data_IF_162500152267
#
_entry.id   IF_162500152267
#
_cell.length_a   1.000
_cell.length_b   1.000
_cell.length_c   1.000
_cell.angle_alpha   90.00
_cell.angle_beta   90.00
_cell.angle_gamma   90.00
#
_symmetry.space_group_name_H-M   'P 1'
#
loop_
_entity.id
_entity.type
_entity.pdbx_description
1 polymer ?
#
# COMPACT_ATOMS: atom_id res chain seq x y z
N UNK A 1 -15.65 5.33 -22.91
CA UNK A 1 -14.15 5.77 -22.60
C UNK A 1 -14.45 6.93 -21.14
N UNK A 2 -15.03 7.29 -20.91
CA UNK A 2 -14.97 8.12 -19.64
C UNK A 2 -14.68 7.50 -18.36
N UNK A 3 -15.13 6.27 -18.08
CA UNK A 3 -14.64 5.61 -17.01
C UNK A 3 -13.42 4.68 -16.62
N UNK A 4 -12.72 4.52 -18.09
CA UNK A 4 -11.76 3.95 -18.45
C UNK A 4 -10.57 5.40 -17.86
N UNK A 5 -11.27 6.41 -18.04
CA UNK A 5 -10.31 7.87 -17.66
C UNK A 5 -10.46 7.87 -16.28
N UNK A 6 -11.43 7.89 -16.08
CA UNK A 6 -11.80 7.88 -14.06
C UNK A 6 -10.92 7.03 -13.14
N UNK A 7 -10.95 5.55 -13.87
CA UNK A 7 -9.85 4.61 -13.04
C UNK A 7 -8.55 4.61 -13.46
N UNK A 8 -8.54 5.53 -14.61
CA UNK A 8 -6.81 5.47 -14.60
C UNK A 8 -6.31 6.64 -13.63
N UNK A 9 -7.32 7.66 -13.82
CA UNK A 9 -6.64 8.79 -12.92
C UNK A 9 -6.71 8.24 -11.21
N UNK A 10 -7.60 7.84 -11.03
CA UNK A 10 -7.79 6.89 -9.70
C UNK A 10 -6.75 5.96 -9.21
N UNK A 11 -6.21 5.44 -10.38
CA UNK A 11 -4.93 4.73 -10.05
C UNK A 11 -3.51 5.06 -9.84
N UNK A 12 -3.75 6.37 -10.76
CA UNK A 12 -2.36 7.46 -10.38
C UNK A 12 -2.36 7.79 -9.45
N UNK A 13 -3.74 8.68 -8.89
CA UNK A 13 -3.85 8.70 -7.48
C UNK A 13 -3.39 8.13 -6.16
N UNK A 14 -3.86 6.63 -6.57
CA UNK A 14 -3.23 5.77 -5.37
C UNK A 14 -2.23 5.63 -5.35
N UNK A 15 -1.82 5.10 -6.43
CA UNK A 15 0.12 4.80 -6.92
C UNK A 15 0.67 6.29 -6.04
N UNK A 16 0.62 7.88 -5.99
CA UNK A 16 1.10 8.71 -5.87
C UNK A 16 0.76 8.99 -4.23
N UNK A 17 -0.62 8.72 -3.45
CA UNK A 17 -0.41 8.68 -2.08
C UNK A 17 0.50 7.62 -1.74
N UNK A 18 0.52 6.45 -1.93
CA UNK A 18 0.54 5.58 -1.25
C UNK A 18 2.59 5.37 -1.89
N UNK A 19 2.73 6.80 -2.04
CA UNK A 19 4.39 6.90 -2.24
C UNK A 19 4.71 7.88 -1.17
N UNK A 20 3.58 8.88 -1.26
CA UNK A 20 4.01 10.30 -0.52
C UNK A 20 3.88 9.63 1.19
N UNK A 21 3.11 8.90 1.41
CA UNK A 21 2.62 8.51 2.69
C UNK A 21 4.03 8.09 3.28
N UNK A 22 4.59 7.02 2.66
CA UNK A 22 5.75 6.22 2.97
C UNK A 22 6.84 7.36 3.55
N UNK A 23 7.23 8.26 3.33
CA UNK A 23 8.30 9.33 3.09
C UNK A 23 8.19 9.97 5.09
N UNK A 24 6.62 9.74 5.34
CA UNK A 24 6.40 10.18 7.00
C UNK A 24 5.96 8.37 7.33
N UNK A 25 7.08 7.25 8.17
CA UNK A 25 5.94 6.70 8.35
C UNK A 25 5.52 6.33 9.33
N UNK A 26 4.49 7.42 10.34
CA UNK A 26 3.75 7.46 11.45
C UNK A 26 2.71 7.94 10.64
N UNK A 27 2.77 9.30 10.41
CA UNK A 27 1.65 10.38 9.95
C UNK A 27 1.32 10.47 8.39
N UNK A 28 2.12 10.03 7.79
CA UNK A 28 1.88 9.51 6.34
C UNK A 28 1.53 8.13 5.87
N UNK A 29 1.21 6.82 7.57
CA UNK A 29 0.27 5.52 7.10
C UNK A 29 -0.92 5.87 6.70
N UNK A 30 -1.67 6.84 7.15
CA UNK A 30 -3.16 6.79 7.09
C UNK A 30 -3.46 7.43 5.11
N UNK A 31 -2.10 8.20 4.84
CA UNK A 31 -2.11 7.84 3.52
C UNK A 31 -1.94 6.78 2.44
N UNK A 32 -1.03 5.74 2.86
CA UNK A 32 -0.35 4.85 2.08
C UNK A 32 -1.62 3.92 2.08
N UNK A 33 -2.26 3.90 3.60
CA UNK A 33 -3.66 2.98 3.60
C UNK A 33 -4.58 3.60 2.77
N UNK A 34 -5.10 4.38 2.33
CA UNK A 34 -5.72 5.72 1.39
C UNK A 34 -5.95 5.09 -0.01
N UNK A 35 -4.02 5.18 -0.53
CA UNK A 35 -3.78 5.21 -1.89
C UNK A 35 -4.13 3.75 -1.63
N UNK A 36 -3.36 2.75 -0.89
CA UNK A 36 -3.09 1.30 -1.43
C UNK A 36 -4.86 0.73 -1.58
N UNK A 37 -5.93 1.44 -0.73
CA UNK A 37 -7.44 0.96 -0.78
C UNK A 37 -7.68 1.78 -2.23
N UNK A 38 -6.94 2.69 -2.63
CA UNK A 38 -7.15 3.26 -4.46
C UNK A 38 -7.28 2.24 -4.95
N UNK A 39 -6.08 1.58 -4.94
CA UNK A 39 -5.03 0.33 -6.14
C UNK A 39 -5.88 -0.41 -5.78
N UNK A 40 -6.34 -0.96 -4.77
CA UNK A 40 -7.30 -2.44 -4.42
C UNK A 40 -8.34 -2.23 -4.99
N UNK A 41 -9.02 -1.12 -5.27
CA UNK A 41 -10.82 -0.90 -5.74
C UNK A 41 -10.28 -0.90 -7.51
N UNK A 42 -9.73 -0.19 -7.94
CA UNK A 42 -8.90 0.52 -9.37
C UNK A 42 -8.75 -1.12 -9.99
N UNK A 43 -8.00 -2.06 -9.25
CA UNK A 43 -7.21 -3.09 -9.99
C UNK A 43 -8.26 -4.07 -9.87
N UNK A 44 -9.58 -3.78 -9.01
CA UNK A 44 -10.46 -5.18 -8.91
C UNK A 44 -11.15 -4.93 -10.14
N UNK A 45 -11.78 -3.35 -10.17
CA UNK A 45 -12.50 -3.13 -11.24
C UNK A 45 -12.00 -2.67 -12.65
N UNK A 46 -10.54 -2.83 -13.08
CA UNK A 46 -10.25 -3.01 -14.25
C UNK A 46 -10.02 -5.01 -14.73
N UNK A 47 -10.51 -5.49 -13.87
CA UNK A 47 -10.20 -6.90 -13.90
C UNK A 47 -8.83 -7.17 -14.10
N UNK A 48 -7.89 -7.16 -13.60
CA UNK A 48 -6.57 -7.09 -13.64
C UNK A 48 -6.44 -8.41 -12.99
N UNK A 49 -5.77 -9.94 -13.67
CA UNK A 49 -5.64 -11.33 -12.71
C UNK A 49 -4.59 -10.55 -11.39
N UNK A 50 -4.27 -9.60 -11.11
CA UNK A 50 -3.42 -9.61 -9.98
C UNK A 50 -4.10 -8.93 -9.07
N UNK A 51 -5.61 -8.52 -9.33
CA UNK A 51 -6.57 -7.79 -8.05
C UNK A 51 -6.01 -8.82 -6.54
N UNK A 52 -6.45 -9.61 -6.44
CA UNK A 52 -5.78 -10.93 -5.20
C UNK A 52 -4.71 -10.21 -4.73
N UNK A 53 -3.93 -10.32 -5.41
CA UNK A 53 -2.53 -9.78 -4.28
C UNK A 53 -2.63 -8.45 -4.15
N UNK A 54 -3.29 -7.34 -4.95
CA UNK A 54 -3.18 -5.88 -4.32
C UNK A 54 -3.98 -5.98 -3.25
N UNK A 55 -5.37 -6.70 -3.00
CA UNK A 55 -5.91 -6.79 -1.62
C UNK A 55 -5.33 -7.35 -0.42
N UNK A 56 -4.48 -8.91 -0.67
CA UNK A 56 -3.54 -9.23 0.49
C UNK A 56 -2.72 -8.18 0.58
N UNK A 57 -1.78 -6.86 -0.41
CA UNK A 57 -1.05 -6.01 -0.02
C UNK A 57 -1.88 -5.21 1.15
N UNK A 58 -3.07 -4.72 0.62
CA UNK A 58 -3.75 -3.69 1.12
C UNK A 58 -4.14 -4.44 3.13
N UNK A 59 -4.69 -5.41 3.18
CA UNK A 59 -4.83 -6.06 4.16
C UNK A 59 -3.16 -5.93 5.14
N UNK A 60 -2.21 -6.39 4.65
CA UNK A 60 -1.32 -6.45 5.38
C UNK A 60 -1.07 -4.71 5.85
N UNK A 61 -1.02 -3.94 4.73
CA UNK A 61 -0.77 -2.32 5.14
C UNK A 61 -1.38 -1.95 6.74
N UNK A 62 -2.92 -2.23 6.18
CA UNK A 62 -3.66 -1.94 7.26
C UNK A 62 -3.57 -2.54 8.73
N UNK A 63 -3.02 -3.93 8.60
CA UNK A 63 -2.61 -4.35 9.90
C UNK A 63 -1.69 -4.05 10.41
N UNK A 64 -0.24 -4.10 9.78
CA UNK A 64 0.62 -2.47 9.82
C UNK A 64 0.51 -1.29 10.70
N UNK A 65 -0.21 -0.94 10.40
CA UNK A 65 -0.41 0.55 10.53
C UNK A 65 -1.05 0.40 11.64
N UNK A 66 -2.13 0.05 11.94
CA UNK A 66 -2.75 -0.69 13.53
C UNK A 66 -1.70 -0.56 14.28
N UNK A 67 -1.08 -1.80 14.13
CA UNK A 67 -0.06 -1.92 15.03
C UNK A 67 1.01 -0.94 15.51
N UNK A 68 1.39 -0.43 14.10
CA UNK A 68 2.51 1.38 14.68
C UNK A 68 1.63 2.27 15.57
N UNK A 69 0.45 2.60 14.74
CA UNK A 69 -0.42 3.21 15.64
C UNK A 69 -1.10 2.70 17.10
N UNK A 70 -0.78 1.73 17.37
CA UNK A 70 -1.32 1.07 18.89
C UNK A 70 -0.26 1.46 19.52
N UNK A 71 1.18 0.42 19.04
CA UNK A 71 2.33 0.97 19.61
C UNK A 71 2.54 2.51 20.01
N UNK A 72 2.25 3.18 18.85
CA UNK A 72 2.98 4.74 19.26
C UNK A 72 1.61 5.12 20.13
N UNK A 73 0.34 4.84 20.95
CA UNK A 73 -0.89 4.93 21.54
C UNK A 73 0.11 5.11 22.68
N UNK A 74 0.67 3.82 22.98
CA UNK A 74 0.84 3.15 24.68
C UNK A 74 2.49 3.48 25.31
N UNK A 75 2.66 3.59 23.86
CA UNK A 75 4.74 4.10 24.27
C UNK A 75 4.40 5.65 24.16
N UNK A 76 4.27 6.33 23.20
CA UNK A 76 4.72 7.48 22.81
C UNK A 76 6.25 7.33 21.46
N UNK A 77 6.48 6.23 21.26
CA UNK A 77 7.69 5.74 20.61
C UNK A 77 6.99 5.69 18.83
N UNK A 78 8.08 5.76 17.94
CA UNK A 78 8.13 6.11 16.91
C UNK A 78 7.80 4.67 16.03
N UNK A 79 7.99 4.68 15.20
CA UNK A 79 8.26 3.06 14.08
C UNK A 79 9.43 2.59 14.08
N UNK A 80 10.41 3.40 14.18
CA UNK A 80 11.96 3.39 14.54
C UNK A 80 12.33 2.06 15.39
N UNK A 81 12.04 3.17 16.89
CA UNK A 81 12.09 2.20 18.06
C UNK A 81 10.92 0.43 18.10
N UNK A 82 9.91 0.78 17.01
CA UNK A 82 8.87 -0.47 17.48
C UNK A 82 9.30 -1.31 16.40
N UNK A 83 10.21 -1.72 15.09
CA UNK A 83 11.36 -2.02 14.89
C UNK A 83 12.01 -2.97 15.40
N UNK A 84 12.53 -2.08 16.01
CA UNK A 84 14.47 -2.54 17.07
C UNK A 84 13.74 -3.79 18.42
N UNK A 85 12.23 -3.52 18.60
CA UNK A 85 11.33 -4.18 19.82
C UNK A 85 10.44 -5.41 19.46
N UNK A 86 10.18 -6.34 19.90
CA UNK A 86 9.16 -7.24 19.46
C UNK A 86 7.91 -7.33 19.04
N UNK A 87 7.93 -6.15 18.80
CA UNK A 87 6.58 -5.62 18.00
C UNK A 87 7.09 -4.93 16.73
N UNK A 88 8.24 -5.25 16.10
CA UNK A 88 8.78 -5.03 14.64
C UNK A 88 8.10 -5.99 13.95
N UNK A 89 7.47 -7.46 14.97
CA UNK A 89 6.62 -8.94 13.64
C UNK A 89 5.13 -8.12 13.53
N UNK A 90 4.58 -7.26 14.18
CA UNK A 90 3.62 -6.91 14.11
C UNK A 90 3.57 -5.35 13.08
N UNK A 91 4.44 -4.53 12.92
CA UNK A 91 4.88 -3.97 12.14
C UNK A 91 4.88 -3.95 10.64
N UNK A 92 6.05 -4.82 10.72
CA UNK A 92 6.65 -5.53 9.14
C UNK A 92 5.54 -6.11 8.31
N UNK A 93 3.91 -6.31 8.60
CA UNK A 93 3.44 -6.46 7.49
C UNK A 93 3.40 -5.03 6.64
N UNK A 94 3.33 -4.01 7.33
CA UNK A 94 3.33 -2.69 6.49
C UNK A 94 4.49 -2.43 5.29
N UNK A 95 5.41 -2.49 5.83
CA UNK A 95 6.56 -2.37 4.67
C UNK A 95 6.70 -3.30 3.54
N UNK A 96 6.00 -4.90 4.20
CA UNK A 96 6.13 -6.07 2.98
C UNK A 96 4.96 -5.62 2.09
N UNK A 97 3.62 -5.40 2.84
CA UNK A 97 2.77 -4.99 1.55
C UNK A 97 2.88 -3.90 1.13
N UNK A 98 3.41 -2.94 1.58
CA UNK A 98 3.92 -1.73 0.56
C UNK A 98 5.02 -2.07 -0.83
N UNK A 99 5.62 -2.85 -0.16
CA UNK A 99 7.12 -3.48 -1.24
C UNK A 99 5.78 -4.38 -2.34
N UNK A 100 5.20 -5.16 -1.60
CA UNK A 100 4.26 -6.02 -2.39
C UNK A 100 3.47 -5.41 -4.04
N UNK A 101 2.96 -4.32 -3.45
CA UNK A 101 2.17 -3.35 -4.74
C UNK A 101 3.30 -2.03 -5.11
N UNK A 102 4.64 -2.30 -5.15
CA UNK A 102 5.72 -1.73 -5.80
C UNK A 102 5.62 -2.54 -7.05
N UNK A 103 6.05 -4.04 -6.47
CA UNK A 103 6.45 -5.22 -7.08
C UNK A 103 5.35 -5.64 -8.32
N UNK A 104 4.07 -5.41 -7.81
CA UNK A 104 2.75 -5.20 -8.67
C UNK A 104 2.74 -4.65 -9.90
N UNK A 105 3.01 -3.28 -9.47
CA UNK A 105 2.72 -2.09 -10.00
C UNK A 105 3.87 -2.10 -11.31
N UNK A 106 5.14 -2.72 -10.79
CA UNK A 106 6.17 -3.03 -11.36
C UNK A 106 6.12 -4.03 -12.78
N UNK A 107 5.34 -5.53 -12.19
CA UNK A 107 4.86 -6.14 -13.34
C UNK A 107 4.02 -5.52 -14.21
N UNK A 108 2.78 -4.96 -13.59
CA UNK A 108 1.88 -4.27 -14.73
C UNK A 108 2.35 -3.51 -15.81
N UNK A 109 3.51 -2.69 -15.41
CA UNK A 109 3.56 -1.31 -16.19
C UNK A 109 5.07 -2.15 -17.51
N UNK A 110 5.95 -3.05 -17.13
CA UNK A 110 6.53 -3.56 -17.45
C UNK A 110 6.85 -4.75 -18.37
N UNK A 111 5.85 -5.90 -17.50
CA UNK A 111 6.21 -7.37 -17.95
C UNK A 111 4.49 -7.02 -19.07
N UNK A 112 3.52 -6.21 -18.90
CA UNK A 112 2.60 -6.68 -20.11
C UNK A 112 2.96 -5.84 -20.69
N UNK A 113 4.12 -4.69 -21.43
CA UNK A 113 4.45 -4.20 -22.48
C UNK A 113 4.66 -4.97 -23.52
N UNK A 114 5.19 -5.83 -23.17
CA UNK A 114 6.03 -6.91 -23.75
C UNK A 114 4.67 -7.22 -25.64
N UNK A 115 5.39 -6.74 -26.39
CA UNK A 115 4.14 -6.87 -27.69
C UNK A 115 4.59 -8.64 -28.27
N UNK A 116 3.20 -9.08 -28.17
CA UNK A 116 3.34 -10.06 -28.97
C UNK A 116 2.48 -9.50 -29.99
#
# INVERSE_FOLDING_TARGET
MQENRNLQTAFYVGLFLSMIGVLFPLWGAPLVVAGSGILMVTTRRYGDPHARWYRVCFLMIVLGVISLWTRFAISGLDAEAALADGWGMLVLPYPLGWFGILILVFIRLFIRRAPQ
#
